data_IF_548543876621
#
_entry.id   IF_548543876621
#
_cell.length_a   1.000
_cell.length_b   1.000
_cell.length_c   1.000
_cell.angle_alpha   90.00
_cell.angle_beta   90.00
_cell.angle_gamma   90.00
#
_symmetry.space_group_name_H-M   'P 1'
#
loop_
_entity.id
_entity.type
_entity.pdbx_description
1 polymer ?
#
# COMPACT_ATOMS: atom_id res chain seq x y z
N UNK A 1 26.73 -21.24 -14.16
CA UNK A 1 25.62 -22.02 -13.84
C UNK A 1 25.46 -21.50 -12.54
N UNK A 2 24.31 -20.19 -11.62
CA UNK A 2 24.69 -19.67 -10.78
C UNK A 2 23.72 -20.51 -9.67
N UNK A 3 23.69 -21.05 -8.73
CA UNK A 3 23.14 -21.62 -7.55
C UNK A 3 22.23 -20.46 -7.28
N UNK A 4 21.00 -20.41 -7.76
CA UNK A 4 19.63 -19.29 -6.71
C UNK A 4 19.57 -19.53 -5.55
N UNK A 5 20.67 -19.42 -4.64
CA UNK A 5 20.26 -19.54 -3.24
C UNK A 5 19.00 -18.99 -2.57
N UNK A 6 18.25 -19.97 -1.84
CA UNK A 6 16.89 -19.59 -1.24
C UNK A 6 16.22 -18.32 -1.09
N UNK A 7 15.19 -18.28 -1.93
CA UNK A 7 13.92 -17.06 -1.93
C UNK A 7 14.36 -15.85 -0.86
N UNK A 8 15.76 -15.12 -1.80
CA UNK A 8 14.97 -13.52 -1.01
C UNK A 8 13.75 -13.42 -1.99
N UNK A 9 12.45 -13.55 -1.00
CA UNK A 9 11.68 -12.81 -1.54
C UNK A 9 11.96 -11.20 -1.59
N UNK A 10 11.81 -10.98 -2.60
CA UNK A 10 12.23 -9.38 -3.44
C UNK A 10 11.01 -8.59 -3.26
N UNK A 11 10.89 -8.14 -1.91
CA UNK A 11 10.22 -7.57 -1.09
C UNK A 11 9.89 -6.10 -2.12
N UNK A 12 8.29 -6.54 -2.64
CA UNK A 12 8.37 -4.95 -3.79
C UNK A 12 7.91 -4.15 -3.32
N UNK A 13 8.83 -3.31 -3.29
CA UNK A 13 8.33 -1.60 -3.02
C UNK A 13 6.78 -1.47 -3.34
N UNK A 14 5.78 -0.39 -2.88
CA UNK A 14 4.84 0.23 -2.60
C UNK A 14 4.40 0.32 -4.34
N UNK A 15 5.57 1.39 -4.62
CA UNK A 15 5.00 1.20 -6.21
C UNK A 15 5.56 0.32 -7.19
N UNK A 16 6.24 -0.97 -7.44
CA UNK A 16 6.01 -1.99 -7.63
C UNK A 16 5.32 -2.82 -7.39
N UNK A 17 4.44 -2.80 -6.78
CA UNK A 17 2.96 -3.51 -5.81
C UNK A 17 2.38 -3.04 -6.84
N UNK A 18 2.06 -1.95 -6.89
CA UNK A 18 0.95 -0.97 -7.65
C UNK A 18 1.67 -1.30 -9.06
N UNK A 19 2.41 -1.27 -9.54
CA UNK A 19 2.54 -1.05 -11.10
C UNK A 19 2.06 -3.04 -11.68
N UNK A 20 2.13 -3.91 -10.83
CA UNK A 20 1.76 -5.22 -10.67
C UNK A 20 0.30 -5.00 -11.02
N UNK A 21 -0.54 -4.50 -10.23
CA UNK A 21 -1.80 -4.27 -10.46
C UNK A 21 -2.37 -3.85 -11.62
N UNK A 22 -1.15 -2.78 -12.42
CA UNK A 22 -2.17 -2.01 -13.59
C UNK A 22 -1.09 -2.83 -14.85
N UNK A 23 -0.18 -3.58 -14.63
CA UNK A 23 0.48 -4.27 -15.29
C UNK A 23 -0.61 -5.99 -16.15
N UNK A 24 -0.48 -6.03 -17.10
CA UNK A 24 -1.20 -6.56 -18.46
C UNK A 24 -1.08 -8.32 -17.81
N UNK A 25 -2.29 -9.28 -18.06
CA UNK A 25 -2.29 -10.30 -17.18
C UNK A 25 -2.64 -11.17 -18.51
N UNK A 26 -1.91 -12.50 -18.43
CA UNK A 26 -2.73 -13.09 -19.53
C UNK A 26 -3.64 -14.38 -18.33
N UNK A 27 -5.18 -14.28 -18.90
CA UNK A 27 -6.38 -14.67 -18.44
C UNK A 27 -6.52 -16.44 -19.07
N UNK A 28 -5.86 -17.62 -18.23
CA UNK A 28 -6.56 -18.40 -19.30
C UNK A 28 -7.84 -18.68 -19.78
N UNK A 29 -8.30 -19.43 -20.81
CA UNK A 29 -9.50 -18.88 -21.28
C UNK A 29 -10.70 -19.41 -20.33
N UNK A 30 -10.15 -21.08 -19.53
CA UNK A 30 -11.16 -21.30 -18.42
C UNK A 30 -11.51 -20.93 -17.42
N UNK A 31 -11.28 -19.50 -17.24
CA UNK A 31 -11.41 -18.37 -16.48
C UNK A 31 -12.35 -17.42 -16.78
N UNK A 32 -12.82 -18.05 -17.84
CA UNK A 32 -13.09 -16.38 -18.74
C UNK A 32 -14.70 -17.07 -19.76
N UNK A 33 -15.61 -16.29 -19.04
CA UNK A 33 -17.36 -17.29 -20.30
C UNK A 33 -17.54 -15.64 -20.54
N UNK A 34 -17.15 -15.64 -21.52
CA UNK A 34 -17.49 -14.54 -22.97
C UNK A 34 -19.13 -15.69 -23.39
N UNK A 35 -20.15 -14.70 -23.97
CA UNK A 35 -21.05 -14.87 -24.89
C UNK A 35 -20.91 -14.78 -25.83
N UNK A 36 -19.41 -14.54 -26.61
CA UNK A 36 -19.07 -14.57 -27.97
C UNK A 36 -18.63 -15.34 -28.13
N UNK A 37 -18.77 -16.39 -29.13
CA UNK A 37 -18.74 -17.74 -29.90
C UNK A 37 -17.22 -18.22 -29.89
N UNK A 38 -16.74 -19.28 -29.19
CA UNK A 38 -15.53 -19.11 -29.07
C UNK A 38 -14.46 -18.83 -29.35
N UNK A 39 -13.78 -17.86 -27.82
CA UNK A 39 -11.96 -17.42 -27.64
C UNK A 39 -11.34 -18.82 -28.07
N UNK A 40 -10.86 -19.09 -29.12
CA UNK A 40 -9.55 -19.89 -29.19
C UNK A 40 -8.57 -19.66 -28.50
N UNK A 41 -7.97 -18.33 -27.95
CA UNK A 41 -6.50 -18.09 -27.36
C UNK A 41 -6.87 -17.60 -25.64
N UNK A 42 -5.93 -17.22 -24.85
CA UNK A 42 -5.97 -17.08 -23.43
C UNK A 42 -6.34 -15.26 -24.14
N UNK A 43 -6.99 -14.59 -23.20
CA UNK A 43 -7.51 -13.34 -22.71
C UNK A 43 -6.14 -12.45 -22.35
N UNK A 44 -6.03 -11.31 -22.65
CA UNK A 44 -4.76 -10.35 -22.40
C UNK A 44 -6.15 -9.33 -21.50
N UNK A 45 -6.09 -8.90 -20.14
CA UNK A 45 -6.36 -8.25 -19.68
C UNK A 45 -5.53 -7.33 -18.82
N UNK A 46 -6.34 -5.70 -18.96
CA UNK A 46 -5.02 -5.00 -18.30
C UNK A 46 -6.54 -3.75 -17.37
N UNK A 47 -5.60 -3.61 -16.07
CA UNK A 47 -6.70 -2.55 -15.66
C UNK A 47 -6.52 -1.58 -15.58
N UNK A 48 -7.26 -0.71 -15.55
CA UNK A 48 -6.73 1.30 -15.62
C UNK A 48 -7.76 1.75 -14.64
N UNK A 49 -7.46 3.13 -13.87
CA UNK A 49 -7.55 3.69 -13.17
C UNK A 49 -8.20 4.96 -13.90
N UNK A 50 -9.81 5.08 -14.14
CA UNK A 50 -10.23 6.03 -14.87
C UNK A 50 -9.96 7.49 -13.78
N UNK A 51 -10.37 7.10 -12.54
CA UNK A 51 -10.74 8.42 -11.71
C UNK A 51 -10.35 8.14 -10.14
N UNK A 52 -8.87 8.91 -9.85
CA UNK A 52 -8.20 8.60 -8.62
C UNK A 52 -9.43 9.29 -7.67
N UNK A 53 -9.40 8.66 -6.48
CA UNK A 53 -10.23 8.93 -5.20
C UNK A 53 -9.50 9.74 -4.43
N UNK A 54 -10.43 10.44 -3.60
CA UNK A 54 -9.59 11.47 -2.58
C UNK A 54 -8.87 11.20 -1.94
N UNK A 55 -9.12 10.05 -1.39
CA UNK A 55 -8.32 8.88 -0.46
C UNK A 55 -7.96 7.27 -0.96
N UNK A 56 -6.93 7.21 -0.95
CA UNK A 56 -6.33 5.70 -1.24
C UNK A 56 -6.48 4.97 0.27
N UNK A 57 -6.84 3.43 0.43
CA UNK A 57 -6.53 2.88 1.58
C UNK A 57 -6.01 1.65 0.61
N UNK A 58 -5.20 1.41 1.32
CA UNK A 58 -3.98 0.01 1.21
C UNK A 58 -3.71 -0.70 1.96
N UNK A 59 -4.64 -1.83 2.22
CA UNK A 59 -3.86 -2.89 3.02
C UNK A 59 -2.90 -4.08 2.35
N UNK A 60 -2.32 -3.81 3.18
CA UNK A 60 -1.12 -4.60 3.10
C UNK A 60 -0.64 -5.82 3.55
N UNK A 61 -0.93 -7.00 2.57
CA UNK A 61 -0.78 -8.42 2.80
C UNK A 61 0.43 -8.88 3.22
N UNK A 62 0.23 -9.04 4.53
CA UNK A 62 1.45 -9.76 5.57
C UNK A 62 0.90 -10.85 5.48
N UNK A 63 2.21 -11.69 5.19
CA UNK A 63 2.51 -13.15 5.41
C UNK A 63 3.00 -13.02 6.62
N UNK A 64 3.13 -14.37 7.41
CA UNK A 64 4.45 -15.14 8.40
C UNK A 64 5.08 -13.99 9.03
N UNK A 65 5.40 -13.18 8.39
CA UNK A 65 6.79 -13.02 8.38
C UNK A 65 6.80 -11.20 8.67
N UNK A 66 7.32 -10.77 9.44
CA UNK A 66 7.34 -9.24 9.32
C UNK A 66 8.01 -8.32 8.96
N UNK A 67 8.24 -8.49 7.86
CA UNK A 67 9.14 -7.89 6.76
C UNK A 67 8.66 -6.81 6.40
N UNK A 68 9.72 -5.63 5.99
CA UNK A 68 9.94 -3.97 6.21
C UNK A 68 9.40 -4.35 4.53
N UNK A 69 8.03 -3.58 4.38
CA UNK A 69 7.72 -2.78 3.09
C UNK A 69 7.96 -1.32 2.95
N UNK A 70 8.80 -0.71 1.90
CA UNK A 70 9.20 0.83 1.63
C UNK A 70 7.93 1.36 1.30
N UNK A 71 7.43 2.24 1.81
CA UNK A 71 6.30 3.27 0.97
C UNK A 71 7.01 4.38 1.02
N UNK A 72 6.44 5.40 0.04
CA UNK A 72 6.98 6.89 0.12
C UNK A 72 5.92 7.89 0.92
N UNK A 73 6.03 8.90 1.27
CA UNK A 73 5.68 9.81 2.13
C UNK A 73 4.58 10.67 0.97
N UNK A 74 4.42 10.42 -0.16
CA UNK A 74 4.51 11.20 -1.46
C UNK A 74 4.88 10.09 -2.68
N UNK A 75 3.83 9.77 -3.30
CA UNK A 75 3.87 9.07 -4.78
C UNK A 75 2.79 9.66 -5.73
N UNK A 76 3.06 9.49 -7.08
CA UNK A 76 2.10 10.13 -8.15
C UNK A 76 1.49 8.52 -8.59
N UNK A 77 -0.05 8.89 -8.74
CA UNK A 77 -0.66 7.54 -9.09
C UNK A 77 -1.59 8.22 -10.24
N UNK A 78 -1.17 7.70 -11.69
CA UNK A 78 -2.14 7.92 -12.77
C UNK A 78 -2.56 9.72 -12.92
N UNK A 79 -1.00 10.33 -12.84
CA UNK A 79 -1.02 11.81 -13.06
C UNK A 79 -1.79 12.58 -11.63
N UNK A 80 -1.87 11.53 -10.55
CA UNK A 80 -2.55 12.15 -9.39
C UNK A 80 -1.12 12.43 -8.46
N UNK A 81 -1.45 13.32 -7.50
CA UNK A 81 -0.11 13.39 -6.22
C UNK A 81 -1.39 12.35 -4.95
N UNK A 82 0.06 11.55 -4.47
CA UNK A 82 -1.12 11.46 -3.20
C UNK A 82 0.11 11.59 -1.94
N UNK A 83 -0.51 11.97 -0.90
CA UNK A 83 0.25 12.06 -0.04
C UNK A 83 -0.04 10.88 1.47
N UNK A 84 0.93 10.65 2.07
CA UNK A 84 0.26 9.67 3.35
C UNK A 84 -0.23 10.20 4.60
N UNK A 85 -1.07 10.07 5.25
CA UNK A 85 -1.70 10.87 6.16
C UNK A 85 -2.43 9.95 7.38
N UNK A 86 -2.14 8.45 6.95
CA UNK A 86 -2.69 7.51 7.99
C UNK A 86 -1.76 6.26 7.77
N UNK A 87 -1.27 5.40 8.82
CA UNK A 87 -0.56 4.56 9.23
C UNK A 87 -1.14 3.70 10.01
N UNK A 88 -1.98 1.95 10.00
CA UNK A 88 -2.36 1.41 10.46
C UNK A 88 -1.38 0.35 10.48
N UNK A 89 -0.86 0.65 12.16
CA UNK A 89 0.22 -0.97 12.59
C UNK A 89 -0.33 -1.85 13.65
N UNK A 90 0.07 -3.09 13.51
CA UNK A 90 -0.54 -4.31 14.49
C UNK A 90 0.56 -5.36 14.77
N UNK A 91 0.99 -4.99 16.31
CA UNK A 91 1.53 -5.32 16.99
C UNK A 91 1.52 -6.84 17.48
N UNK A 92 2.15 -7.61 17.27
CA UNK A 92 2.20 -8.82 18.00
C UNK A 92 3.05 -9.16 19.32
N UNK A 93 1.97 -9.52 20.24
CA UNK A 93 2.72 -9.64 21.67
C UNK A 93 3.44 -11.30 21.89
N UNK A 94 3.95 -11.81 22.61
CA UNK A 94 4.43 -13.01 22.59
C UNK A 94 3.48 -14.35 23.23
N UNK A 95 2.59 -13.81 23.21
CA UNK A 95 0.98 -14.60 23.67
C UNK A 95 0.08 -14.56 22.33
N UNK A 96 0.46 -14.27 21.27
CA UNK A 96 -0.18 -14.07 20.21
C UNK A 96 -1.49 -12.86 20.56
N UNK A 97 -1.70 -12.10 21.34
CA UNK A 97 -2.04 -10.99 21.18
C UNK A 97 -2.14 -9.63 20.73
N UNK A 98 -2.90 -9.39 19.75
CA UNK A 98 -2.34 -8.09 18.57
C UNK A 98 -3.15 -7.07 19.33
N UNK A 99 -2.15 -5.97 19.62
CA UNK A 99 -2.46 -4.60 19.08
C UNK A 99 -2.54 -3.76 18.24
N UNK A 100 -3.48 -3.21 18.21
CA UNK A 100 -3.65 -1.94 16.99
C UNK A 100 -2.81 -0.51 17.25
N UNK A 101 -2.42 -0.15 16.42
CA UNK A 101 -2.21 1.41 16.73
C UNK A 101 -1.84 2.23 15.34
N UNK A 102 -2.62 3.77 15.39
CA UNK A 102 -2.56 4.05 14.26
C UNK A 102 -1.31 5.00 14.51
N UNK A 103 -0.85 5.45 13.17
CA UNK A 103 -0.29 7.02 12.82
C UNK A 103 -0.91 7.83 11.79
N UNK A 104 -1.20 8.71 12.49
CA UNK A 104 -1.99 9.62 11.69
C UNK A 104 -1.37 11.07 11.66
N UNK A 105 -1.49 11.81 10.50
CA UNK A 105 -1.16 13.30 10.01
C UNK A 105 -2.59 14.26 10.16
N UNK A 106 -2.45 15.50 10.67
CA UNK A 106 -3.15 16.17 11.37
C UNK A 106 -3.76 17.00 9.90
N UNK A 107 -4.59 17.28 9.41
CA UNK A 107 -4.80 18.00 8.67
C UNK A 107 -4.71 19.31 8.42
N UNK A 108 -4.85 20.18 9.55
CA UNK A 108 -4.73 21.92 9.67
C UNK A 108 -3.07 22.45 10.30
N UNK A 109 -2.26 21.40 10.90
CA UNK A 109 -1.05 21.99 10.86
C UNK A 109 0.50 20.43 10.53
N UNK A 110 -0.16 19.23 9.48
CA UNK A 110 0.69 18.47 8.97
C UNK A 110 1.17 18.07 10.27
N UNK A 111 0.84 18.12 11.63
CA UNK A 111 1.55 17.61 12.44
C UNK A 111 1.26 15.58 12.57
N UNK A 112 2.04 15.09 13.35
CA UNK A 112 2.44 13.37 13.05
C UNK A 112 1.74 12.70 15.01
N UNK A 113 0.61 11.80 14.60
CA UNK A 113 0.27 11.72 15.97
C UNK A 113 0.47 10.37 16.06
N UNK A 114 0.45 9.63 17.07
CA UNK A 114 0.05 7.86 17.39
C UNK A 114 -0.98 8.08 18.44
N UNK A 115 -1.83 7.09 17.69
CA UNK A 115 -3.15 6.89 18.22
C UNK A 115 -3.10 5.36 18.83
N UNK A 116 -3.29 5.00 20.56
CA UNK A 116 -2.91 4.11 20.97
C UNK A 116 -3.85 3.87 21.90
N UNK A 117 -5.63 3.28 21.20
CA UNK A 117 -6.82 3.52 21.99
C UNK A 117 -7.34 5.06 22.40
N UNK A 118 -6.89 4.50 23.73
CA UNK A 118 -7.43 6.38 24.23
C UNK A 118 -6.16 7.23 24.70
N UNK A 119 -5.03 6.91 24.16
CA UNK A 119 -4.18 7.64 24.11
C UNK A 119 -3.33 7.93 22.92
N UNK A 120 -3.14 9.32 23.66
CA UNK A 120 -2.50 10.35 22.11
C UNK A 120 -1.39 11.06 22.23
N UNK A 121 -0.54 10.47 21.42
CA UNK A 121 1.02 10.74 21.53
C UNK A 121 1.43 11.84 20.03
N UNK A 122 2.46 12.65 20.76
CA UNK A 122 2.61 13.94 19.13
C UNK A 122 3.58 12.70 19.02
N UNK A 123 4.10 12.75 17.43
CA UNK A 123 5.23 11.63 16.86
C UNK A 123 6.44 13.17 16.46
N UNK A 124 5.66 14.74 16.36
CA UNK A 124 6.88 15.43 15.21
C UNK A 124 5.85 15.84 14.18
N UNK A 125 6.49 16.94 12.79
CA UNK A 125 5.95 17.40 12.34
C UNK A 125 6.64 16.31 10.91
N UNK A 126 7.19 15.85 11.06
CA UNK A 126 7.77 15.05 9.77
C UNK A 126 7.01 13.04 10.47
N UNK A 127 7.16 12.61 9.55
CA UNK A 127 7.14 10.64 10.14
C UNK A 127 8.01 10.37 10.26
N UNK A 128 8.45 9.89 12.14
CA UNK A 128 9.76 9.58 12.53
C UNK A 128 10.18 8.47 11.11
N UNK A 129 11.70 8.40 11.00
CA UNK A 129 12.47 7.69 10.20
C UNK A 129 11.97 5.93 11.19
N UNK A 130 11.07 5.94 11.55
CA UNK A 130 10.15 4.29 12.00
C UNK A 130 10.29 3.48 10.84
N UNK A 131 11.05 2.43 10.81
CA UNK A 131 10.39 1.35 9.74
C UNK A 131 9.46 0.91 10.31
N UNK A 132 8.59 1.40 9.50
CA UNK A 132 6.80 0.54 9.98
C UNK A 132 6.90 -1.04 9.37
N UNK A 133 7.65 -1.56 9.77
CA UNK A 133 7.64 -3.39 9.25
C UNK A 133 6.42 -3.97 9.86
N UNK A 134 5.75 -3.38 10.47
CA UNK A 134 4.36 -3.63 10.98
C UNK A 134 3.00 -2.92 10.09
N UNK A 135 3.56 -2.39 9.51
CA UNK A 135 2.01 -1.41 8.99
C UNK A 135 0.83 -2.28 8.24
N UNK A 136 -0.10 -2.79 8.45
CA UNK A 136 -1.03 -3.52 7.79
C UNK A 136 -1.45 -2.30 7.05
N UNK A 137 -2.07 -1.20 7.10
CA UNK A 137 -2.88 -0.35 6.22
C UNK A 137 -1.82 0.81 6.30
N UNK A 138 -1.89 1.20 5.05
CA UNK A 138 -1.33 2.88 4.36
C UNK A 138 -2.77 3.39 3.88
N UNK A 139 -2.94 4.76 4.42
CA UNK A 139 -4.27 5.49 3.81
C UNK A 139 -3.27 7.35 3.38
N UNK A 140 -3.29 7.05 2.44
CA UNK A 140 -3.28 8.57 1.54
C UNK A 140 -4.24 9.38 1.01
N UNK A 141 -4.01 11.02 0.99
CA UNK A 141 -5.05 11.49 0.48
C UNK A 141 -4.57 12.51 -0.45
N UNK A 142 -5.57 12.51 -1.45
CA UNK A 142 -5.08 13.07 -2.77
C UNK A 142 -5.08 14.66 -2.44
N UNK A 143 -3.91 15.21 -2.78
CA UNK A 143 -3.31 16.81 -2.86
C UNK A 143 -3.61 17.43 -4.00
N UNK A 144 -4.21 18.44 -4.09
CA UNK A 144 -3.64 19.32 -5.42
C UNK A 144 -2.09 19.93 -5.34
N UNK A 145 -1.98 20.07 -6.06
CA UNK A 145 0.13 20.24 -5.90
C UNK A 145 0.25 21.83 -6.08
N UNK A 146 -0.98 22.69 -6.71
CA UNK A 146 -1.04 23.53 -6.70
C UNK A 146 -0.78 24.42 -5.42
N UNK A 147 -1.46 24.19 -4.76
CA UNK A 147 -1.38 24.53 -2.93
C UNK A 147 -0.06 24.32 -2.35
N UNK A 148 0.50 23.80 -2.50
CA UNK A 148 2.35 23.44 -1.91
C UNK A 148 3.36 24.43 -2.37
N UNK A 149 2.78 25.24 -3.42
CA UNK A 149 4.09 26.51 -3.47
C UNK A 149 3.25 27.52 -3.65
#
# INVERSE_FOLDING_TARGET
>A
MTIFEKNEILLKSLNESLQEVFDIEYVPKKQFKCHCRTATTDIVVQKKMLIGPQYLIIPLKRGKYNHSISFEQLFNLNSQTYQLCGICCRYLNSSNNCHNVAHVRRFYDNKWYEIDDDIIFFEGISLPQKTFSNATVLIYQKIDTRILS
#
